data_IF_827254649567
#
_entry.id   IF_827254649567
#
_cell.length_a   1.000
_cell.length_b   1.000
_cell.length_c   1.000
_cell.angle_alpha   90.00
_cell.angle_beta   90.00
_cell.angle_gamma   90.00
#
_symmetry.space_group_name_H-M   'P 1'
#
loop_
_entity.id
_entity.type
_entity.pdbx_description
1 polymer ?
#
# COMPACT_ATOMS: atom_id res chain seq x y z
N UNK A 1 6.11 -7.26 -10.72
CA UNK A 1 5.07 -6.58 -10.36
C UNK A 1 4.28 -6.78 -11.46
N UNK A 2 2.97 -6.91 -11.09
CA UNK A 2 1.71 -6.92 -12.00
C UNK A 2 1.91 -5.37 -12.70
N UNK A 3 1.00 -5.43 -13.84
CA UNK A 3 0.84 -3.64 -14.07
C UNK A 3 -0.30 -3.56 -13.54
N UNK A 4 -0.31 -1.73 -12.89
CA UNK A 4 -1.05 -1.30 -12.52
C UNK A 4 -1.20 -1.49 -10.72
N UNK A 5 0.45 -2.31 -10.65
CA UNK A 5 0.23 -2.30 -8.93
C UNK A 5 1.62 -1.57 -8.36
N UNK A 6 1.71 -0.90 -7.23
CA UNK A 6 2.31 -0.12 -7.01
C UNK A 6 2.53 -0.47 -5.21
N UNK A 7 4.39 -0.27 -4.73
CA UNK A 7 4.29 -0.98 -3.76
C UNK A 7 5.61 -0.26 -2.91
N UNK A 8 4.87 0.00 -1.33
CA UNK A 8 5.88 0.84 -1.01
C UNK A 8 5.30 0.52 0.43
N UNK A 9 6.97 1.07 1.42
CA UNK A 9 6.93 0.66 3.14
C UNK A 9 8.25 1.04 3.27
N UNK A 10 8.59 0.49 4.42
CA UNK A 10 9.68 0.48 4.96
C UNK A 10 9.98 -0.64 6.03
N UNK A 11 10.54 -1.67 5.30
CA UNK A 11 10.76 -3.01 6.27
C UNK A 11 12.11 -3.02 7.21
N UNK A 12 11.70 -3.51 8.28
CA UNK A 12 12.49 -3.83 9.52
C UNK A 12 13.35 -5.15 9.57
N UNK A 13 14.56 -5.20 10.43
CA UNK A 13 15.45 -6.72 10.21
C UNK A 13 14.92 -7.72 10.46
N UNK A 14 13.69 -8.12 10.46
CA UNK A 14 12.97 -9.17 10.93
C UNK A 14 11.87 -9.59 9.66
N UNK A 15 11.49 -8.79 8.81
CA UNK A 15 11.03 -8.64 7.47
C UNK A 15 9.91 -8.12 8.42
N UNK A 16 9.26 -7.38 9.37
CA UNK A 16 7.99 -6.47 9.77
C UNK A 16 7.98 -5.03 8.33
N UNK A 17 6.78 -4.96 8.04
CA UNK A 17 6.44 -3.97 7.43
C UNK A 17 6.08 -2.62 8.28
N UNK A 18 7.22 -1.93 8.07
CA UNK A 18 6.43 -0.36 9.11
C UNK A 18 5.57 0.72 8.19
N UNK A 19 5.32 1.60 8.66
CA UNK A 19 4.40 2.54 8.59
C UNK A 19 5.17 3.88 7.78
N UNK A 20 4.77 4.15 6.51
CA UNK A 20 5.69 5.22 6.26
C UNK A 20 5.22 6.72 6.07
N UNK A 21 5.90 7.86 6.39
CA UNK A 21 5.13 9.18 6.78
C UNK A 21 4.87 9.52 4.99
N UNK A 22 3.49 10.17 5.10
CA UNK A 22 2.75 10.47 4.26
C UNK A 22 2.31 9.94 2.64
N UNK A 23 2.01 8.36 3.71
CA UNK A 23 1.23 8.02 2.57
C UNK A 23 0.33 8.11 2.13
N UNK A 24 -0.58 8.56 2.59
CA UNK A 24 -1.92 9.36 2.12
C UNK A 24 -1.89 9.93 0.73
N UNK A 25 -0.69 10.87 0.56
CA UNK A 25 -0.08 11.52 -0.37
C UNK A 25 0.36 10.59 -1.22
N UNK A 26 1.12 9.57 -1.06
CA UNK A 26 1.49 8.47 -2.29
C UNK A 26 0.62 7.76 -2.69
N UNK A 27 -0.24 7.34 -1.97
CA UNK A 27 -1.46 7.01 -2.91
C UNK A 27 -2.03 7.98 -3.86
N UNK A 28 -2.50 8.84 -3.39
CA UNK A 28 -3.12 10.32 -4.69
C UNK A 28 -2.03 10.26 -5.56
N UNK A 29 -1.01 10.31 -5.42
CA UNK A 29 -0.12 10.08 -6.69
C UNK A 29 -0.30 9.29 -7.35
N UNK A 30 -0.26 8.01 -6.63
CA UNK A 30 -0.56 6.71 -7.75
C UNK A 30 -2.20 6.81 -8.13
N UNK A 31 -3.30 7.33 -7.63
CA UNK A 31 -4.03 7.30 -8.53
C UNK A 31 -4.01 7.90 -9.73
N UNK A 32 -3.26 9.20 -9.55
CA UNK A 32 -3.37 10.18 -10.62
C UNK A 32 -2.49 9.47 -11.63
N UNK A 33 -1.62 8.49 -11.32
CA UNK A 33 -0.66 8.39 -12.49
C UNK A 33 -1.34 7.06 -13.02
N UNK A 34 -2.02 6.61 -12.38
CA UNK A 34 -2.90 5.37 -12.90
C UNK A 34 -3.25 3.82 -12.32
N UNK A 35 -2.06 3.53 -10.68
CA UNK A 35 -2.05 2.42 -10.52
C UNK A 35 -3.77 2.55 -10.08
N UNK A 36 -3.93 0.94 -10.21
CA UNK A 36 -5.07 0.33 -9.52
C UNK A 36 -5.59 -0.41 -8.66
N UNK A 37 -3.87 -1.30 -8.13
CA UNK A 37 -3.64 -1.51 -6.69
C UNK A 37 -2.73 -1.00 -5.95
N UNK A 38 -2.60 -0.56 -4.93
CA UNK A 38 -1.41 -0.62 -4.13
C UNK A 38 -1.14 -1.26 -2.91
N UNK A 39 -0.06 -1.99 -2.55
CA UNK A 39 0.32 -2.72 -1.61
C UNK A 39 1.05 -1.46 -0.81
N UNK A 40 1.17 -1.63 0.72
CA UNK A 40 1.35 -0.45 1.04
C UNK A 40 1.26 -1.10 2.77
N UNK A 41 1.63 -0.13 4.00
CA UNK A 41 2.07 -0.97 5.05
C UNK A 41 0.64 -0.95 5.60
N UNK A 42 -0.27 -2.11 6.90
CA UNK A 42 -1.16 -2.02 7.27
C UNK A 42 -1.34 -0.90 8.04
N UNK A 43 -0.45 -0.13 9.36
CA UNK A 43 -0.99 0.80 9.56
C UNK A 43 -1.54 1.87 8.89
N UNK A 44 -1.00 2.26 7.62
CA UNK A 44 -1.10 3.27 6.63
C UNK A 44 -2.72 3.08 5.66
N UNK A 45 -2.65 1.53 5.72
CA UNK A 45 -3.66 1.53 5.56
C UNK A 45 -4.96 2.03 6.05
N UNK A 46 -4.77 1.32 7.14
CA UNK A 46 -5.73 1.81 8.40
C UNK A 46 -6.54 3.15 8.80
N UNK A 47 -5.25 3.71 8.22
CA UNK A 47 -5.43 5.36 8.91
C UNK A 47 -5.84 5.93 7.72
N UNK A 48 -5.43 5.26 6.28
CA UNK A 48 -5.97 5.92 5.48
C UNK A 48 -7.39 5.89 5.32
N UNK A 49 -8.11 4.50 5.55
CA UNK A 49 -8.81 4.41 5.21
C UNK A 49 -10.19 5.08 6.96
N UNK A 50 -9.50 4.99 7.92
CA UNK A 50 -10.46 6.01 8.61
C UNK A 50 -10.49 7.20 8.35
N UNK A 51 -9.64 7.92 7.68
CA UNK A 51 -9.07 9.66 7.30
C UNK A 51 -10.73 9.53 6.29
N UNK A 52 -10.94 8.61 5.68
CA UNK A 52 -11.79 8.75 4.31
C UNK A 52 -11.72 10.20 3.62
N UNK A 53 -10.58 10.25 3.25
CA UNK A 53 -10.19 11.38 2.53
C UNK A 53 -9.62 11.18 1.49
N UNK A 54 -9.63 9.48 0.86
CA UNK A 54 -9.22 9.42 -0.52
C UNK A 54 -10.05 8.50 -1.13
N UNK A 55 -10.48 8.64 -2.37
CA UNK A 55 -11.54 8.15 -3.15
C UNK A 55 -11.24 6.20 -3.34
N UNK A 56 -10.91 5.15 -2.78
CA UNK A 56 -10.47 4.19 -2.44
C UNK A 56 -11.65 3.64 -3.78
N UNK A 57 -12.69 3.75 -4.62
CA UNK A 57 -13.07 2.87 -5.32
C UNK A 57 -11.93 3.01 -6.61
N UNK A 58 -11.23 4.09 -6.90
CA UNK A 58 -10.59 4.22 -7.94
C UNK A 58 -9.11 3.53 -8.15
N UNK A 59 -9.00 2.88 -6.62
CA UNK A 59 -7.57 1.98 -6.20
C UNK A 59 -7.99 1.37 -4.84
N UNK A 60 -7.32 0.24 -5.26
CA UNK A 60 -7.61 -1.38 -4.09
C UNK A 60 -6.37 -1.00 -3.24
N UNK A 61 -6.55 -1.02 -1.88
CA UNK A 61 -5.58 -0.78 -1.04
C UNK A 61 -5.43 -2.23 -0.32
N UNK A 62 -4.07 -2.85 -0.28
CA UNK A 62 -3.87 -4.19 0.14
C UNK A 62 -2.79 -3.89 1.32
N UNK A 63 -3.09 -4.10 2.67
CA UNK A 63 -2.20 -3.83 3.55
C UNK A 63 -1.01 -4.66 4.08
N UNK A 64 -0.45 -4.96 4.40
CA UNK A 64 0.53 -5.79 4.54
C UNK A 64 1.64 -5.53 6.23
N UNK A 65 1.53 -6.58 6.61
CA UNK A 65 2.45 -6.47 7.83
C UNK A 65 3.81 -7.22 7.95
N UNK A 66 4.16 -8.32 7.10
CA UNK A 66 5.40 -8.87 7.01
C UNK A 66 5.70 -8.99 5.28
N UNK A 67 7.30 -9.27 5.05
CA UNK A 67 7.73 -9.27 3.75
C UNK A 67 6.92 -10.69 2.81
N UNK A 68 6.43 -11.40 4.17
CA UNK A 68 6.06 -12.76 3.15
C UNK A 68 4.74 -12.72 2.93
N UNK A 69 3.70 -11.73 2.61
CA UNK A 69 2.96 -10.98 2.43
C UNK A 69 2.71 -10.61 0.93
N UNK A 70 4.08 -10.34 0.87
CA UNK A 70 4.32 -9.58 -0.24
C UNK A 70 4.44 -10.94 -1.80
N UNK A 71 4.68 -12.21 -1.20
CA UNK A 71 4.69 -13.20 -2.13
C UNK A 71 3.21 -13.40 -2.93
N UNK A 72 2.19 -13.79 -1.59
CA UNK A 72 0.48 -13.12 -1.86
C UNK A 72 0.35 -12.68 -2.89
N UNK A 73 0.80 -11.24 -2.58
CA UNK A 73 0.72 -10.02 -3.40
C UNK A 73 0.72 -10.22 -4.72
N UNK A 74 2.22 -10.62 -5.08
CA UNK A 74 2.40 -10.40 -6.63
C UNK A 74 2.06 -12.12 -7.48
N UNK A 75 1.98 -12.86 -6.56
CA UNK A 75 0.99 -14.41 -7.22
C UNK A 75 2.52 -15.29 -7.51
N UNK A 76 3.34 -14.79 -6.59
CA UNK A 76 4.75 -15.93 -6.44
C UNK A 76 4.39 -17.21 -5.47
#
# INVERSE_FOLDING_TARGET
>A
LQDGMLLFGEVGLVGEVRAVSQAERRVTEAIKTGYTVCVLPESNRASIEKAGNLDTQKIKLIGVRHVRELLDCVGL
#
